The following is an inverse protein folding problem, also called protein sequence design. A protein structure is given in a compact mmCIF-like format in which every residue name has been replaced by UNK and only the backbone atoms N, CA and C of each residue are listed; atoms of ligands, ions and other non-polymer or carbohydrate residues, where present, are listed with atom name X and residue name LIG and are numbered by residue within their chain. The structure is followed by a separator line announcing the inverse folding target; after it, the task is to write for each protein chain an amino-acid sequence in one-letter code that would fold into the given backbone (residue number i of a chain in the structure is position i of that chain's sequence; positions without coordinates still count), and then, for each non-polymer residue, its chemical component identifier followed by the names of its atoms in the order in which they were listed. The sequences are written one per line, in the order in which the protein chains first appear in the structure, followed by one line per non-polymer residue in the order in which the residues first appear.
data_IF_767659022564
#
_entry.id   IF_767659022564
#
_cell.length_a   1.000
_cell.length_b   1.000
_cell.length_c   1.000
_cell.angle_alpha   90.00
_cell.angle_beta   90.00
_cell.angle_gamma   90.00
#
_symmetry.space_group_name_H-M   'P 1'
#
loop_
_entity.id
_entity.type
_entity.pdbx_description
1 polymer ?
#
# COMPACT_ATOMS: atom_id res chain seq x y z
N UNK A 1 -15.53 -9.73 1.26
CA UNK A 1 -15.40 -9.18 -0.24
C UNK A 1 -14.19 -8.05 0.18
N UNK A 2 -12.75 -7.94 -0.33
CA UNK A 2 -12.26 -6.63 0.49
C UNK A 2 -12.79 -5.75 -0.25
N UNK A 3 -13.06 -4.19 -0.01
CA UNK A 3 -13.51 -3.19 -0.86
C UNK A 3 -12.39 -2.49 -0.61
N UNK A 4 -12.00 -1.95 -2.18
CA UNK A 4 -10.93 -1.04 -1.98
C UNK A 4 -11.38 0.67 -1.94
N UNK A 5 -13.10 0.79 -2.45
CA UNK A 5 -13.04 1.85 -2.05
C UNK A 5 -13.12 2.87 -0.78
N UNK A 6 -13.44 1.60 -0.07
CA UNK A 6 -13.41 1.81 1.58
C UNK A 6 -12.09 1.97 2.22
N UNK A 7 -10.74 2.42 1.32
CA UNK A 7 -9.70 2.98 2.41
C UNK A 7 -10.05 3.68 3.45
N UNK A 8 -10.90 3.72 3.86
CA UNK A 8 -11.30 4.51 5.28
C UNK A 8 -10.48 5.01 6.16
N UNK A 9 -9.87 6.73 6.30
CA UNK A 9 -9.15 6.83 6.82
C UNK A 9 -8.52 6.28 8.26
N UNK A 10 -7.50 5.58 8.44
CA UNK A 10 -7.38 4.92 9.84
C UNK A 10 -7.01 6.52 10.62
N UNK A 11 -7.57 6.91 11.96
CA UNK A 11 -7.16 7.57 12.56
C UNK A 11 -7.06 6.71 13.72
N UNK A 12 -5.97 6.54 14.32
CA UNK A 12 -5.46 5.66 15.70
C UNK A 12 -5.92 6.89 16.78
N UNK A 13 -5.90 8.08 16.32
CA UNK A 13 -6.61 9.02 17.28
C UNK A 13 -7.46 10.14 16.82
N UNK A 14 -8.88 10.87 17.83
CA UNK A 14 -9.51 11.74 17.43
C UNK A 14 -8.36 12.73 16.92
N UNK A 15 -8.68 13.16 15.61
CA UNK A 15 -8.01 14.62 14.94
C UNK A 15 -9.34 15.66 15.78
N UNK A 16 -8.55 16.72 16.61
CA UNK A 16 -8.90 18.10 17.01
C UNK A 16 -8.40 18.73 15.99
N UNK A 17 -9.43 20.26 16.18
CA UNK A 17 -9.01 21.21 15.56
C UNK A 17 -8.14 21.81 14.58
N UNK A 18 -7.03 21.47 15.96
CA UNK A 18 -5.63 21.91 16.10
C UNK A 18 -4.71 21.39 16.22
N UNK A 19 -4.84 19.81 15.18
CA UNK A 19 -3.97 18.72 15.45
C UNK A 19 -3.20 19.09 14.04
N UNK A 20 -2.20 18.88 14.09
CA UNK A 20 -1.07 18.95 12.61
C UNK A 20 -0.94 17.34 12.04
N UNK A 21 -1.73 16.47 12.65
CA UNK A 21 -1.95 15.48 12.32
C UNK A 21 -3.29 14.73 11.36
N UNK A 22 -3.29 14.85 10.42
CA UNK A 22 -4.43 14.44 9.69
C UNK A 22 -4.92 13.35 9.01
N UNK A 23 -3.83 12.01 9.44
CA UNK A 23 -4.41 10.63 9.41
C UNK A 23 -3.47 9.78 8.98
N UNK A 24 -3.59 8.30 8.91
CA UNK A 24 -2.89 7.48 8.15
C UNK A 24 -3.76 6.68 7.07
N UNK A 25 -3.52 6.61 6.08
CA UNK A 25 -3.83 6.22 4.62
C UNK A 25 -3.35 4.98 4.41
N UNK A 26 -4.07 3.41 3.79
CA UNK A 26 -3.23 2.58 3.32
C UNK A 26 -3.62 2.73 1.61
N UNK A 27 -2.61 2.70 0.58
CA UNK A 27 -2.83 3.21 -0.36
C UNK A 27 -2.46 2.39 -1.24
N UNK A 28 -2.55 2.21 -3.17
CA UNK A 28 -1.71 2.28 -3.54
C UNK A 28 -1.20 2.81 -4.99
N UNK A 29 -0.22 2.65 -5.19
CA UNK A 29 0.17 3.48 -6.92
C UNK A 29 0.41 1.85 -7.74
N UNK A 30 0.81 2.70 -9.33
CA UNK A 30 1.23 1.72 -9.83
C UNK A 30 2.93 1.86 -9.98
N UNK A 31 3.68 1.13 -10.05
CA UNK A 31 4.93 0.80 -9.70
C UNK A 31 5.86 1.52 -10.57
N UNK A 32 6.71 2.67 -10.47
CA UNK A 32 7.60 3.19 -10.97
C UNK A 32 8.71 2.69 -11.75
N UNK A 33 8.77 1.74 -11.62
CA UNK A 33 9.48 0.42 -12.41
C UNK A 33 9.24 -0.97 -12.41
N UNK A 34 8.92 -1.30 -13.23
CA UNK A 34 8.39 -3.08 -13.44
C UNK A 34 9.51 -3.94 -12.25
N UNK A 35 9.10 -4.21 -11.39
CA UNK A 35 9.95 -5.40 -10.70
C UNK A 35 9.81 -6.30 -11.20
N UNK A 36 9.94 -7.06 -11.80
CA UNK A 36 10.35 -8.71 -12.14
C UNK A 36 11.35 -9.32 -10.81
N UNK A 37 10.67 -9.96 -10.24
CA UNK A 37 10.97 -10.84 -9.43
C UNK A 37 11.25 -12.27 -9.87
N UNK A 38 12.27 -12.89 -10.14
CA UNK A 38 12.68 -13.94 -10.45
C UNK A 38 13.17 -15.09 -9.29
N UNK A 39 12.10 -16.24 -8.79
CA UNK A 39 12.59 -16.79 -7.63
C UNK A 39 12.24 -18.86 -7.74
N UNK A 40 12.85 -19.45 -7.69
CA UNK A 40 13.10 -21.07 -7.89
C UNK A 40 12.62 -21.88 -6.72
N UNK A 41 11.18 -22.54 -7.32
CA UNK A 41 10.39 -23.13 -6.62
C UNK A 41 11.04 -24.90 -7.31
N UNK A 42 11.20 -25.43 -6.35
CA UNK A 42 11.45 -26.93 -7.15
C UNK A 42 12.23 -27.04 -8.15
N UNK A 43 13.50 -26.88 -8.38
CA UNK A 43 14.39 -26.49 -9.91
C UNK A 43 13.83 -26.13 -11.30
N UNK A 44 12.01 -25.15 -10.95
CA UNK A 44 11.65 -24.56 -11.82
C UNK A 44 11.33 -23.10 -11.26
N UNK A 45 12.32 -22.25 -12.55
CA UNK A 45 12.33 -20.82 -12.19
C UNK A 45 11.01 -20.21 -13.13
N UNK A 46 10.46 -19.63 -11.68
CA UNK A 46 9.33 -18.77 -11.93
C UNK A 46 9.33 -16.59 -12.17
N UNK A 47 8.52 -16.65 -12.50
CA UNK A 47 8.71 -15.05 -12.62
C UNK A 47 7.54 -14.41 -12.39
N UNK A 48 7.66 -13.05 -11.67
CA UNK A 48 6.46 -12.66 -11.16
C UNK A 48 6.83 -10.72 -11.29
N UNK A 49 5.60 -10.34 -12.00
CA UNK A 49 5.28 -9.27 -11.76
C UNK A 49 4.29 -8.25 -10.77
N UNK A 50 4.83 -7.10 -10.36
CA UNK A 50 4.22 -6.16 -9.32
C UNK A 50 3.53 -5.47 -9.84
N UNK A 51 1.74 -5.61 -10.33
CA UNK A 51 1.29 -4.68 -10.85
C UNK A 51 0.83 -3.43 -9.89
N UNK A 52 0.86 -3.24 -9.03
CA UNK A 52 0.63 -1.90 -8.19
C UNK A 52 1.74 -2.31 -6.48
N UNK A 53 2.29 -1.67 -6.09
CA UNK A 53 2.50 -0.84 -4.64
C UNK A 53 1.66 -0.57 -3.85
N UNK A 54 1.57 -1.26 -2.84
CA UNK A 54 0.75 -0.56 -1.50
C UNK A 54 1.63 -0.18 -0.33
N UNK A 55 1.21 0.70 0.26
CA UNK A 55 2.19 1.99 0.79
C UNK A 55 0.87 2.15 2.29
N UNK A 56 1.62 2.88 3.22
CA UNK A 56 1.04 3.62 4.04
C UNK A 56 1.62 5.45 4.28
N UNK A 57 0.61 5.53 4.06
CA UNK A 57 0.89 7.59 3.94
C UNK A 57 0.58 8.13 5.33
N UNK A 58 1.66 8.81 5.85
CA UNK A 58 1.59 9.94 7.08
C UNK A 58 0.73 11.25 6.48
N UNK A 59 0.08 11.54 6.89
CA UNK A 59 -0.29 13.35 6.49
C UNK A 59 -0.52 13.92 8.18
N UNK A 60 0.54 15.05 8.02
CA UNK A 60 0.76 15.96 8.97
C UNK A 60 -0.29 17.45 8.17
#
# INVERSE_FOLDING_TARGET
MFNQEKLECLNLFSTRDNDKFIGIFYRYRKPIKNIITKYKINNTVKLYTFSKVYYIEFKF
#
